data_IF_318410645176
#
_entry.id   IF_318410645176
#
_cell.length_a   1.000
_cell.length_b   1.000
_cell.length_c   1.000
_cell.angle_alpha   90.00
_cell.angle_beta   90.00
_cell.angle_gamma   90.00
#
_symmetry.space_group_name_H-M   'P 1'
#
loop_
_entity.id
_entity.type
_entity.pdbx_description
1 polymer ?
#
# COMPACT_ATOMS: atom_id res chain seq x y z
N UNK A 1 -10.35 12.53 9.50
CA UNK A 1 -10.22 13.88 8.92
C UNK A 1 -10.98 14.51 8.38
N UNK A 2 -10.77 15.73 7.48
CA UNK A 2 -11.87 16.76 7.39
C UNK A 2 -11.94 16.97 5.72
N UNK A 3 -13.11 16.53 5.46
CA UNK A 3 -13.14 16.89 3.45
C UNK A 3 -14.02 17.26 2.94
N UNK A 4 -14.62 18.74 2.70
CA UNK A 4 -15.49 19.01 2.11
C UNK A 4 -16.16 19.62 3.27
N UNK A 5 -15.90 20.67 4.20
CA UNK A 5 -16.15 20.41 5.48
C UNK A 5 -16.84 19.96 6.37
N UNK A 6 -16.93 18.26 6.18
CA UNK A 6 -17.41 17.66 6.51
C UNK A 6 -16.28 16.68 7.57
N UNK A 7 -16.69 15.67 8.70
CA UNK A 7 -15.51 14.90 9.64
C UNK A 7 -15.76 14.06 8.07
N UNK A 8 -14.72 13.04 8.13
CA UNK A 8 -14.36 12.02 7.35
C UNK A 8 -13.10 11.02 7.87
N UNK A 9 -14.01 9.85 8.46
CA UNK A 9 -13.27 8.61 8.45
C UNK A 9 -13.07 7.48 7.44
N UNK A 10 -11.64 7.41 7.26
CA UNK A 10 -11.44 5.42 6.40
C UNK A 10 -10.09 5.28 7.36
N UNK A 11 -10.49 3.87 6.95
CA UNK A 11 -9.81 3.00 6.96
C UNK A 11 -8.78 1.99 5.92
N UNK A 12 -7.59 2.52 6.09
CA UNK A 12 -6.82 1.86 4.79
C UNK A 12 -6.02 0.28 5.14
N UNK A 13 -6.02 -0.31 4.83
CA UNK A 13 -5.92 -2.19 5.21
C UNK A 13 -5.22 -3.17 4.28
N UNK A 14 -4.34 -3.62 4.04
CA UNK A 14 -4.30 -5.52 3.26
C UNK A 14 -4.81 -6.11 4.60
N UNK A 15 -4.98 -7.31 4.01
CA UNK A 15 -5.92 -8.33 4.32
C UNK A 15 -5.57 -9.97 3.49
N UNK A 16 -4.90 -10.72 4.01
CA UNK A 16 -4.85 -11.95 3.35
C UNK A 16 -4.44 -12.91 4.09
N UNK A 17 -4.47 -14.13 3.43
CA UNK A 17 -4.56 -15.60 4.49
C UNK A 17 -2.72 -16.22 4.46
N UNK A 18 -2.48 -16.13 5.43
CA UNK A 18 -1.03 -17.24 5.83
C UNK A 18 -1.13 -18.45 5.00
N UNK A 19 -1.94 -19.17 4.91
CA UNK A 19 -1.97 -20.81 4.27
C UNK A 19 -1.81 -20.10 2.74
N UNK A 20 -2.73 -19.39 1.78
CA UNK A 20 -2.79 -19.21 0.64
C UNK A 20 -1.58 -18.27 -0.09
N UNK A 21 -0.91 -17.67 1.04
CA UNK A 21 0.52 -16.66 0.94
C UNK A 21 0.91 -18.16 1.00
N UNK A 22 1.23 -18.97 1.79
CA UNK A 22 2.81 -20.04 1.89
C UNK A 22 2.61 -20.81 1.01
N UNK A 23 1.49 -21.39 0.84
CA UNK A 23 1.16 -21.84 -0.90
C UNK A 23 1.60 -21.68 -2.44
N UNK A 24 1.69 -20.36 -2.17
CA UNK A 24 1.69 -19.90 -3.58
C UNK A 24 2.78 -19.44 -3.40
N UNK A 25 3.73 -18.68 -2.61
CA UNK A 25 5.28 -18.05 -2.46
C UNK A 25 5.86 -18.82 -1.63
N UNK A 26 5.37 -20.20 -0.92
CA UNK A 26 6.18 -20.32 -0.13
C UNK A 26 7.22 -19.69 1.34
N UNK A 27 6.36 -18.97 1.55
CA UNK A 27 6.91 -17.42 2.28
C UNK A 27 5.71 -17.49 3.37
N UNK A 28 6.11 -16.41 4.80
CA UNK A 28 4.96 -16.24 5.36
C UNK A 28 3.87 -14.83 4.93
N UNK A 29 3.16 -15.15 5.07
CA UNK A 29 2.32 -13.72 4.93
C UNK A 29 3.26 -12.46 5.28
N UNK A 30 3.46 -12.52 6.18
CA UNK A 30 4.91 -10.97 7.07
C UNK A 30 5.42 -11.19 6.09
N UNK A 31 6.37 -11.88 5.50
CA UNK A 31 7.76 -11.48 4.64
C UNK A 31 7.28 -11.20 2.89
N UNK A 32 6.04 -11.51 2.78
CA UNK A 32 5.95 -10.86 1.42
C UNK A 32 4.68 -10.06 1.59
N UNK A 33 4.59 -9.87 2.70
CA UNK A 33 4.03 -8.24 2.88
C UNK A 33 5.13 -6.96 3.68
N UNK A 34 6.33 -7.40 3.89
CA UNK A 34 7.25 -6.57 3.86
C UNK A 34 8.44 -6.70 2.84
N UNK A 35 8.20 -7.95 1.94
CA UNK A 35 9.35 -7.26 1.01
C UNK A 35 8.14 -7.08 -0.31
N UNK A 36 7.27 -7.72 -0.81
CA UNK A 36 6.94 -7.08 -1.84
C UNK A 36 6.93 -5.05 -2.16
N UNK A 37 7.00 -4.32 -0.73
CA UNK A 37 6.37 -2.88 -1.04
C UNK A 37 8.13 -2.41 -1.43
N UNK A 38 9.24 -3.14 -0.94
CA UNK A 38 10.83 -2.21 -1.14
C UNK A 38 11.24 -2.76 -2.64
N UNK A 39 10.31 -4.12 -3.09
CA UNK A 39 11.07 -4.82 -3.96
C UNK A 39 10.46 -3.89 -5.26
N UNK A 40 9.02 -3.85 -5.12
CA UNK A 40 8.52 -2.83 -5.91
C UNK A 40 9.00 -1.23 -6.17
N UNK A 41 9.59 -0.63 -5.31
CA UNK A 41 9.98 0.82 -5.12
C UNK A 41 11.62 0.34 -6.25
N UNK A 42 12.04 -0.35 -5.19
CA UNK A 42 13.33 -0.64 -6.32
C UNK A 42 13.36 -0.76 -8.04
N UNK A 43 12.03 -1.64 -7.94
CA UNK A 43 11.73 -1.70 -9.73
C UNK A 43 11.35 -0.07 -10.21
N UNK A 44 10.12 0.34 -9.36
CA UNK A 44 9.97 1.98 -9.97
C UNK A 44 11.09 2.98 -9.89
N UNK A 45 12.27 2.94 -9.18
CA UNK A 45 13.09 4.07 -9.21
C UNK A 45 14.36 2.97 -10.82
N UNK A 46 14.46 1.85 -10.56
CA UNK A 46 15.00 1.28 -11.92
C UNK A 46 14.34 1.67 -13.52
N UNK A 47 13.17 1.69 -13.63
CA UNK A 47 12.21 1.91 -14.84
C UNK A 47 11.83 3.22 -14.87
N UNK A 48 12.45 4.29 -13.89
CA UNK A 48 12.26 6.00 -13.85
C UNK A 48 10.49 6.39 -13.37
N UNK A 49 10.01 6.16 -12.86
CA UNK A 49 8.58 6.02 -12.74
C UNK A 49 8.27 6.82 -10.96
N UNK A 50 9.70 6.36 -10.25
CA UNK A 50 10.20 7.47 -9.05
C UNK A 50 11.21 8.09 -9.91
N UNK A 51 11.21 9.11 -9.83
CA UNK A 51 12.32 10.29 -10.64
C UNK A 51 13.37 11.19 -9.51
N UNK A 52 12.51 11.41 -8.60
CA UNK A 52 13.20 11.89 -7.16
C UNK A 52 13.98 11.47 -6.61
N UNK A 53 15.25 12.76 -6.39
CA UNK A 53 16.89 12.58 -5.85
C UNK A 53 16.41 13.38 -4.73
N UNK A 54 17.37 12.62 -4.01
CA UNK A 54 18.09 12.78 -2.38
C UNK A 54 17.66 11.61 -1.59
N UNK A 55 17.16 11.70 0.01
CA UNK A 55 16.50 10.97 1.17
C UNK A 55 14.95 11.31 0.91
N UNK A 56 14.40 10.71 0.34
CA UNK A 56 12.95 10.47 0.46
C UNK A 56 12.43 9.61 1.30
N UNK A 57 11.04 9.58 1.99
CA UNK A 57 10.35 9.03 2.59
C UNK A 57 9.36 8.26 2.02
N UNK A 58 8.53 7.08 2.39
CA UNK A 58 7.52 6.55 1.55
C UNK A 58 6.50 7.65 1.34
N UNK A 59 5.85 8.60 2.17
CA UNK A 59 4.98 9.74 2.44
C UNK A 59 5.04 10.35 1.48
N UNK A 60 6.22 11.03 1.10
CA UNK A 60 6.99 11.88 0.27
C UNK A 60 6.69 11.91 -1.32
N UNK A 61 6.63 10.19 -1.76
CA UNK A 61 6.60 9.50 -2.66
C UNK A 61 5.19 9.78 -3.26
N UNK A 62 4.59 9.92 -4.92
CA UNK A 62 3.38 9.73 -5.52
C UNK A 62 2.86 8.48 -4.78
N UNK A 63 1.89 8.46 -4.26
CA UNK A 63 1.11 7.45 -3.67
C UNK A 63 0.45 6.38 -4.89
N UNK A 64 0.12 7.07 -6.12
CA UNK A 64 -0.98 6.65 -7.32
C UNK A 64 0.28 5.43 -8.03
N UNK A 65 1.41 5.68 -7.76
CA UNK A 65 2.19 4.85 -8.87
C UNK A 65 2.63 3.12 -7.99
N UNK A 66 2.68 3.46 -6.56
CA UNK A 66 3.20 2.50 -5.49
C UNK A 66 1.71 1.69 -5.49
N UNK A 67 0.44 2.11 -5.33
CA UNK A 67 -1.18 2.11 -5.18
C UNK A 67 -1.47 1.10 -6.46
N UNK A 68 -1.10 1.67 -7.33
CA UNK A 68 -1.78 1.05 -8.64
C UNK A 68 -0.96 -0.42 -8.84
N UNK A 69 0.07 -0.29 -8.27
CA UNK A 69 1.15 -1.79 -8.54
C UNK A 69 1.11 -2.77 -7.13
N UNK A 70 0.72 -2.28 -6.42
CA UNK A 70 0.87 -3.39 -4.72
C UNK A 70 -0.29 -4.42 -5.13
N UNK A 71 -1.66 -3.36 -5.96
CA UNK A 71 -2.69 -4.77 -6.36
C UNK A 71 -2.29 -5.78 -7.40
N UNK A 72 -1.60 -5.66 -8.25
CA UNK A 72 -1.06 -6.08 -9.24
C UNK A 72 0.16 -7.71 -8.63
N UNK A 73 1.03 -7.19 -7.63
CA UNK A 73 2.10 -7.83 -7.14
C UNK A 73 1.59 -8.40 -5.94
N UNK A 74 0.60 -8.53 -5.91
CA UNK A 74 -0.52 -9.61 -4.87
C UNK A 74 -0.99 -8.77 -3.47
N UNK A 75 -0.37 -7.21 -2.89
CA UNK A 75 -0.65 -6.75 -2.24
C UNK A 75 -2.16 -6.11 -2.16
N UNK A 76 -3.22 -6.76 -1.71
CA UNK A 76 -4.38 -5.95 -2.40
C UNK A 76 -4.57 -5.06 -0.93
N UNK A 77 -5.28 -3.72 -1.33
CA UNK A 77 -5.67 -2.76 -0.59
C UNK A 77 -7.06 -2.70 -0.57
N UNK A 78 -7.53 -2.40 0.55
CA UNK A 78 -9.08 -2.17 0.99
C UNK A 78 -9.29 -1.03 1.60
N UNK A 79 -9.67 -0.01 1.16
CA UNK A 79 -10.54 1.21 1.66
C UNK A 79 -12.29 0.82 1.97
N UNK A 80 -12.41 1.36 3.55
CA UNK A 80 -13.51 1.61 3.92
C UNK A 80 -14.04 3.14 4.66
N UNK A 81 -14.85 3.70 4.12
CA UNK A 81 -15.46 4.64 4.50
C UNK A 81 -16.29 4.23 5.68
N UNK A 82 -15.95 4.93 6.82
CA UNK A 82 -16.50 4.80 8.05
C UNK A 82 -17.82 5.95 8.48
N UNK A 83 -18.53 5.83 8.85
CA UNK A 83 -19.58 6.77 9.50
C UNK A 83 -18.82 7.54 10.86
N UNK A 84 -19.11 8.66 10.29
CA UNK A 84 -17.82 9.57 11.90
C UNK A 84 -19.52 10.20 12.87
N UNK A 85 -19.82 9.60 13.62
CA UNK A 85 -20.86 9.81 14.81
C UNK A 85 -19.98 11.30 15.59
N UNK A 86 -20.99 12.53 15.07
CA UNK A 86 -20.97 13.28 15.65
C UNK A 86 -21.44 13.94 16.94
N UNK A 87 -20.49 13.24 17.58
CA UNK A 87 -20.68 14.08 19.02
C UNK A 87 -20.69 15.14 19.28
#
# INVERSE_FOLDING_TARGET
>A
GTKDGKKVEYFVYTMDSHRDTYEKYGYSLTVVQTGVPPALAARLLVTGEIKERGVMMPESLQPDVLMENFSKEGLKIFVEKREVEQL
#
